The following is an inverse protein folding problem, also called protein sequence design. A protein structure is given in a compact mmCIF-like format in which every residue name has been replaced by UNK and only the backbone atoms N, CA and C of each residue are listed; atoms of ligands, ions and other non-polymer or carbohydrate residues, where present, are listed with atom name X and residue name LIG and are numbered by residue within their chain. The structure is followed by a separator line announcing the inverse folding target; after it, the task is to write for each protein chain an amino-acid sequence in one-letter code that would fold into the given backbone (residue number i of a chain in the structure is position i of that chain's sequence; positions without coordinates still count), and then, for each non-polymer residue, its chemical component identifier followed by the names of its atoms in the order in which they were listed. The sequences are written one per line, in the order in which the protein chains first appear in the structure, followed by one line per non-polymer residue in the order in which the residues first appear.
data_IF_449442521379
#
_entry.id   IF_449442521379
#
_cell.length_a   1.000
_cell.length_b   1.000
_cell.length_c   1.000
_cell.angle_alpha   90.00
_cell.angle_beta   90.00
_cell.angle_gamma   90.00
#
_symmetry.space_group_name_H-M   'P 1'
#
loop_
_entity.id
_entity.type
_entity.pdbx_description
1 polymer ?
#
# COMPACT_ATOMS: atom_id res chain seq x y z
N UNK A 1 4.30 -5.07 -30.74
CA UNK A 1 5.37 -5.50 -30.04
C UNK A 1 5.72 -3.99 -29.54
N UNK A 2 5.57 -3.91 -28.61
CA UNK A 2 6.74 -2.40 -27.59
C UNK A 2 7.73 -2.68 -27.59
N UNK A 3 8.91 -2.12 -27.85
CA UNK A 3 9.97 -2.01 -27.39
C UNK A 3 10.38 -2.26 -25.92
N UNK A 4 10.62 -3.24 -25.03
CA UNK A 4 11.32 -3.47 -24.10
C UNK A 4 12.98 -3.47 -23.93
N UNK A 5 13.32 -3.21 -25.16
CA UNK A 5 14.48 -3.10 -25.35
C UNK A 5 15.04 -2.18 -24.87
N UNK A 6 16.27 -1.77 -23.94
CA UNK A 6 17.44 -0.83 -23.80
C UNK A 6 17.15 0.10 -22.54
N UNK A 7 16.72 -0.22 -21.39
CA UNK A 7 16.42 0.86 -20.34
C UNK A 7 18.08 0.13 -19.85
N UNK A 8 19.07 1.03 -20.51
CA UNK A 8 20.55 0.55 -19.00
C UNK A 8 20.47 1.05 -18.11
N UNK A 9 20.33 0.78 -16.97
CA UNK A 9 20.33 1.51 -15.83
C UNK A 9 21.48 2.61 -15.82
N UNK A 10 21.07 3.69 -15.66
CA UNK A 10 21.62 5.20 -15.41
C UNK A 10 21.57 5.65 -14.08
N UNK A 11 22.93 5.57 -13.14
CA UNK A 11 23.28 5.79 -12.20
C UNK A 11 21.99 7.82 -11.71
N UNK A 12 21.19 7.67 -11.25
CA UNK A 12 20.46 8.95 -10.59
C UNK A 12 21.10 9.53 -9.82
N UNK A 13 21.77 10.93 -9.89
CA UNK A 13 22.38 11.71 -9.01
C UNK A 13 21.70 11.81 -7.30
N UNK A 14 22.26 11.57 -6.24
CA UNK A 14 21.94 12.00 -4.95
C UNK A 14 21.30 12.47 -4.69
N UNK A 15 21.21 13.67 -5.46
CA UNK A 15 20.48 14.66 -4.74
C UNK A 15 18.94 14.93 -5.84
N UNK A 16 19.21 14.55 -6.65
CA UNK A 16 17.79 13.96 -7.56
C UNK A 16 16.92 13.35 -6.89
N UNK A 17 18.02 12.00 -6.58
CA UNK A 17 17.04 11.12 -5.62
C UNK A 17 16.37 11.18 -4.40
N UNK A 18 17.28 12.49 -3.62
CA UNK A 18 16.76 13.03 -2.42
C UNK A 18 15.74 13.69 -2.79
N UNK A 19 15.47 14.79 -3.85
CA UNK A 19 14.19 15.25 -4.11
C UNK A 19 13.07 14.35 -4.40
N UNK A 20 13.85 13.69 -5.30
CA UNK A 20 12.37 12.40 -5.42
C UNK A 20 11.65 11.99 -4.16
N UNK A 21 12.59 11.99 -3.41
CA UNK A 21 12.08 11.32 -1.99
C UNK A 21 11.50 12.14 -1.21
N UNK A 22 11.95 13.58 -1.61
CA UNK A 22 11.27 14.66 -0.86
C UNK A 22 9.75 14.71 -1.24
N UNK A 23 9.13 14.22 -2.40
CA UNK A 23 7.98 15.13 -2.96
C UNK A 23 6.61 14.31 -2.39
N UNK A 24 7.20 13.13 -2.04
CA UNK A 24 6.20 12.65 -1.09
C UNK A 24 5.67 12.59 0.56
N UNK A 25 4.88 13.18 0.83
CA UNK A 25 5.08 14.27 2.01
C UNK A 25 5.22 12.66 3.14
N UNK A 26 5.39 12.80 4.18
CA UNK A 26 6.24 11.51 5.58
C UNK A 26 4.68 10.84 5.26
N UNK A 27 3.53 11.41 6.33
CA UNK A 27 2.04 10.62 6.49
C UNK A 27 1.60 10.04 5.30
N UNK A 28 1.78 10.48 4.10
CA UNK A 28 1.74 9.64 2.78
C UNK A 28 2.31 8.19 2.60
N UNK A 29 3.78 8.02 3.04
CA UNK A 29 4.57 7.18 2.78
C UNK A 29 3.81 5.91 4.21
N UNK A 30 3.72 6.52 5.58
CA UNK A 30 3.27 5.98 6.71
C UNK A 30 1.57 5.58 6.48
N UNK A 31 0.92 6.17 5.73
CA UNK A 31 -0.29 5.41 5.49
C UNK A 31 -0.43 4.41 4.27
N UNK A 32 1.00 4.34 3.27
CA UNK A 32 0.99 3.67 2.17
C UNK A 32 1.46 2.14 3.29
N UNK A 33 2.84 2.05 4.20
CA UNK A 33 3.06 1.09 4.83
C UNK A 33 1.40 0.36 5.58
N UNK A 34 1.41 1.31 6.45
CA UNK A 34 -0.13 0.69 6.99
C UNK A 34 -1.37 -0.09 6.18
N UNK A 35 -1.28 0.51 4.95
CA UNK A 35 -2.38 0.19 4.20
C UNK A 35 -1.78 -1.62 3.81
N UNK A 36 -0.59 -1.40 3.80
CA UNK A 36 -0.16 -2.55 3.30
C UNK A 36 0.19 -3.23 4.33
N UNK A 37 0.54 -3.62 5.42
CA UNK A 37 0.26 -4.45 6.39
C UNK A 37 -1.43 -4.61 6.60
N UNK A 38 -2.19 -3.42 6.73
CA UNK A 38 -3.26 -4.77 6.90
C UNK A 38 -4.30 -5.12 6.23
N UNK A 39 -3.75 -4.84 4.94
CA UNK A 39 -3.88 -5.29 3.78
C UNK A 39 -3.43 -6.82 3.80
N UNK A 40 -2.70 -7.07 4.21
CA UNK A 40 -2.05 -8.69 4.25
C UNK A 40 -2.61 -8.91 5.66
N UNK A 41 -2.91 -8.52 6.97
CA UNK A 41 -3.71 -8.68 8.15
C UNK A 41 -5.36 -9.68 7.95
N UNK A 42 -5.41 -8.89 6.85
CA UNK A 42 -7.07 -8.74 5.79
C UNK A 42 -6.78 -10.18 5.07
N UNK A 43 -5.80 -10.70 4.35
CA UNK A 43 -5.94 -11.78 4.15
C UNK A 43 -5.52 -13.05 4.81
N UNK A 44 -4.96 -12.76 6.04
CA UNK A 44 -4.57 -13.85 6.53
C UNK A 44 -5.84 -14.33 7.37
N UNK A 45 -6.76 -13.58 7.38
CA UNK A 45 -8.29 -14.26 8.11
C UNK A 45 -9.02 -14.77 7.05
N UNK A 46 -8.46 -15.37 6.33
CA UNK A 46 -9.58 -16.71 5.02
C UNK A 46 -9.66 -17.47 5.65
N UNK A 47 -11.32 -17.92 5.49
CA UNK A 47 -12.22 -19.28 5.50
C UNK A 47 -13.41 -18.86 5.93
N UNK A 48 -14.10 -19.72 5.68
CA UNK A 48 -15.59 -20.24 5.54
C UNK A 48 -16.18 -20.18 7.67
N UNK A 49 -15.14 -20.74 8.23
CA UNK A 49 -15.17 -20.77 9.73
C UNK A 49 -14.14 -20.08 10.49
N UNK A 50 -13.88 -18.54 10.56
CA UNK A 50 -13.15 -18.32 11.43
C UNK A 50 -13.70 -18.76 12.74
N UNK A 51 -13.25 -18.45 13.97
CA UNK A 51 -13.62 -18.50 15.08
C UNK A 51 -14.12 -16.92 15.46
N UNK A 52 -14.89 -16.09 16.43
CA UNK A 52 -15.14 -15.20 16.74
C UNK A 52 -14.16 -13.85 17.05
N UNK A 53 -12.90 -14.68 17.95
CA UNK A 53 -11.38 -14.00 18.13
C UNK A 53 -11.10 -13.46 16.45
N UNK A 54 -10.71 -14.62 15.50
CA UNK A 54 -10.48 -14.37 14.37
C UNK A 54 -11.24 -13.47 13.58
N UNK A 55 -12.70 -13.21 13.62
CA UNK A 55 -13.63 -12.18 12.99
C UNK A 55 -13.33 -10.88 13.75
N UNK A 56 -13.45 -10.95 14.76
CA UNK A 56 -13.18 -9.31 15.61
C UNK A 56 -11.92 -8.77 15.08
N UNK A 57 -11.03 -9.28 14.85
CA UNK A 57 -9.53 -9.05 14.47
C UNK A 57 -9.45 -9.15 12.89
N UNK A 58 -10.28 -9.77 12.00
CA UNK A 58 -10.50 -9.62 10.48
C UNK A 58 -11.16 -8.06 10.10
N UNK A 59 -12.18 -7.78 11.11
CA UNK A 59 -12.88 -5.96 11.22
C UNK A 59 -11.86 -5.17 11.43
N UNK A 60 -11.27 -5.63 12.55
CA UNK A 60 -10.24 -4.39 13.00
C UNK A 60 -9.14 -4.47 11.89
N UNK A 61 -8.47 -4.84 11.22
CA UNK A 61 -7.45 -4.97 10.52
C UNK A 61 -8.45 -3.97 9.02
N UNK A 62 -9.70 -4.78 8.85
CA UNK A 62 -10.35 -4.00 7.77
C UNK A 62 -10.45 -2.70 7.97
N UNK A 63 -11.06 -1.95 9.18
CA UNK A 63 -10.96 -0.51 9.73
C UNK A 63 -9.71 0.28 9.62
N UNK A 64 -8.86 -0.44 9.46
CA UNK A 64 -7.14 0.06 9.58
C UNK A 64 -6.82 0.11 7.86
N UNK A 65 -6.99 -0.59 7.14
CA UNK A 65 -6.99 -0.26 5.93
C UNK A 65 -7.96 0.70 5.21
N UNK A 66 -9.47 0.84 5.79
CA UNK A 66 -10.43 1.64 5.39
C UNK A 66 -9.62 3.31 5.94
N UNK A 67 -9.17 3.81 7.06
CA UNK A 67 -8.43 4.66 7.46
C UNK A 67 -7.52 5.00 6.78
N UNK A 68 -6.32 3.78 6.24
CA UNK A 68 -5.36 4.44 5.52
C UNK A 68 -5.30 4.68 4.62
N UNK A 69 -6.52 4.45 3.76
CA UNK A 69 -6.78 4.02 2.23
C UNK A 69 -7.42 5.57 2.24
N UNK A 70 -8.33 6.30 3.43
CA UNK A 70 -8.79 7.31 2.78
C UNK A 70 -7.56 8.64 3.17
N UNK A 71 -6.53 8.33 3.96
CA UNK A 71 -5.32 9.27 3.39
C UNK A 71 -4.82 9.09 2.25
N UNK A 72 -4.98 8.10 1.58
CA UNK A 72 -4.42 7.60 0.16
C UNK A 72 -4.97 8.18 -0.93
N UNK A 73 -6.32 7.82 -0.71
CA UNK A 73 -7.36 8.72 -1.83
C UNK A 73 -7.74 9.95 -1.43
N UNK A 74 -7.51 10.63 -0.39
CA UNK A 74 -7.16 11.95 -0.54
C UNK A 74 -5.71 12.71 -0.82
N UNK A 75 -4.87 11.91 -0.99
CA UNK A 75 -3.47 12.25 -1.69
C UNK A 75 -3.78 12.22 -3.17
N UNK A 76 -4.18 10.73 -3.86
CA UNK A 76 -4.27 10.57 -5.11
C UNK A 76 -5.03 9.11 -5.00
N UNK A 77 -6.21 8.88 -6.24
CA UNK A 77 -7.24 7.82 -6.01
C UNK A 77 -6.86 6.52 -6.18
N UNK A 78 -6.00 6.62 -7.04
CA UNK A 78 -4.98 5.25 -7.41
C UNK A 78 -4.12 4.50 -6.68
N UNK A 79 -3.96 4.98 -5.36
CA UNK A 79 -3.11 4.61 -4.13
C UNK A 79 -3.73 4.43 -3.05
N UNK A 80 -5.37 3.64 -3.37
CA UNK A 80 -6.01 3.36 -2.45
C UNK A 80 -5.37 1.57 -2.37
N UNK A 81 -5.35 0.86 -1.56
CA UNK A 81 -4.71 -0.55 -1.78
C UNK A 81 -6.43 -1.64 -1.23
N UNK A 82 -6.12 -2.30 -1.95
CA UNK A 82 -7.11 -3.32 -2.22
C UNK A 82 -6.23 -4.73 -1.07
N UNK A 83 -7.50 -5.36 -0.61
CA UNK A 83 -7.30 -6.99 0.03
C UNK A 83 -6.80 -7.77 -1.17
N UNK A 84 -7.04 -7.40 -2.30
CA UNK A 84 -6.43 -8.41 -2.99
C UNK A 84 -5.42 -7.51 -4.26
N UNK A 85 -5.30 -6.30 -3.78
CA UNK A 85 -4.25 -5.77 -4.60
C UNK A 85 -2.96 -5.97 -5.13
N UNK A 86 -2.47 -7.06 -5.90
CA UNK A 86 -1.24 -6.58 -5.95
C UNK A 86 -0.83 -5.90 -7.32
N UNK A 87 -0.19 -4.81 -7.50
CA UNK A 87 0.66 -4.22 -8.97
C UNK A 87 1.90 -5.51 -9.28
#
# INVERSE_FOLDING_TARGET
MTASHLLVPVPIPDRVAALIGSCIPPHILEAEFEADCAAREVRRFRGPRLALEDQADREQALAELARANKILSAHHPRLAVGPGSFA
#
